data_IF_120857460907
#
_entry.id   IF_120857460907
#
_cell.length_a   1.000
_cell.length_b   1.000
_cell.length_c   1.000
_cell.angle_alpha   90.00
_cell.angle_beta   90.00
_cell.angle_gamma   90.00
#
_symmetry.space_group_name_H-M   'P 1'
#
loop_
_entity.id
_entity.type
_entity.pdbx_description
1 polymer ?
#
# COMPACT_ATOMS: atom_id res chain seq x y z
N UNK A 1 41.17 10.12 15.65
CA UNK A 1 40.86 9.81 14.34
C UNK A 1 39.49 9.53 14.13
N UNK A 2 38.43 10.47 14.47
CA UNK A 2 36.77 10.49 14.45
C UNK A 2 36.47 10.26 13.04
N UNK A 3 36.24 8.87 12.83
CA UNK A 3 35.43 8.00 11.56
C UNK A 3 34.02 8.84 12.08
N UNK A 4 33.51 10.50 11.12
CA UNK A 4 32.15 10.53 10.65
C UNK A 4 32.18 10.05 9.55
N UNK A 5 31.26 9.05 9.89
CA UNK A 5 30.82 7.95 8.78
C UNK A 5 28.74 8.52 8.70
N UNK A 6 28.61 9.98 8.19
CA UNK A 6 27.53 10.08 7.68
C UNK A 6 27.22 9.04 6.59
N UNK A 7 26.09 8.61 6.72
CA UNK A 7 25.63 7.49 5.67
C UNK A 7 24.15 8.16 5.46
N UNK A 8 23.68 8.08 4.33
CA UNK A 8 22.02 8.24 3.87
C UNK A 8 21.34 6.83 4.65
N UNK A 9 20.26 7.09 5.56
CA UNK A 9 19.66 5.65 5.79
C UNK A 9 18.23 6.11 5.32
N UNK A 10 17.44 5.22 4.95
CA UNK A 10 16.34 4.89 4.51
C UNK A 10 14.97 4.44 5.21
N UNK A 11 14.49 5.27 5.71
CA UNK A 11 12.94 4.74 7.04
C UNK A 11 12.00 4.28 5.82
N UNK A 12 11.43 3.30 6.04
CA UNK A 12 10.06 2.64 5.42
C UNK A 12 8.84 2.95 6.32
N UNK A 13 7.93 4.06 6.33
CA UNK A 13 6.78 3.65 7.26
C UNK A 13 5.56 3.62 6.40
N UNK A 14 4.57 3.10 6.82
CA UNK A 14 2.65 3.27 7.02
C UNK A 14 2.21 4.19 7.66
N UNK A 15 2.65 4.90 8.76
CA UNK A 15 2.23 5.70 9.68
C UNK A 15 3.22 7.43 9.24
N UNK A 16 2.85 8.56 9.92
CA UNK A 16 3.64 9.56 9.57
C UNK A 16 4.80 9.12 10.68
N UNK A 17 5.86 10.03 9.86
CA UNK A 17 7.44 9.95 10.70
C UNK A 17 7.11 11.20 11.81
N UNK A 18 7.62 11.25 13.03
CA UNK A 18 7.87 12.07 13.40
C UNK A 18 8.53 13.47 12.96
N UNK A 19 7.50 14.64 13.85
CA UNK A 19 8.25 16.37 13.20
C UNK A 19 9.50 16.44 13.12
N UNK A 20 10.36 15.89 14.39
CA UNK A 20 11.84 16.26 14.32
C UNK A 20 12.63 15.51 13.32
N UNK A 21 12.16 14.24 12.86
CA UNK A 21 12.56 13.14 12.11
C UNK A 21 12.59 13.54 10.34
N UNK A 22 11.16 14.13 10.37
CA UNK A 22 10.80 14.76 8.85
C UNK A 22 11.51 15.89 8.62
N UNK A 23 11.85 16.81 9.49
CA UNK A 23 12.52 17.78 9.17
C UNK A 23 14.02 17.75 8.81
N UNK A 24 14.47 16.09 9.12
CA UNK A 24 15.73 16.07 8.49
C UNK A 24 15.48 15.17 7.28
N UNK A 25 14.59 14.73 6.76
CA UNK A 25 14.27 13.26 5.92
C UNK A 25 13.78 13.91 4.70
N UNK A 26 14.16 13.32 3.23
CA UNK A 26 13.56 13.64 1.86
C UNK A 26 12.58 12.65 2.40
N UNK A 27 10.99 12.93 2.09
CA UNK A 27 9.89 12.07 1.89
C UNK A 27 9.26 12.14 0.81
N UNK A 28 9.68 10.50 0.53
CA UNK A 28 9.21 10.16 -0.84
C UNK A 28 8.22 9.27 -0.84
N UNK A 29 6.93 9.72 -1.00
CA UNK A 29 5.30 9.03 -0.58
C UNK A 29 5.58 7.75 -1.94
N UNK A 30 5.89 6.57 -1.00
CA UNK A 30 5.01 4.95 -2.20
C UNK A 30 3.87 4.58 -2.22
N UNK A 31 3.68 5.10 -3.30
CA UNK A 31 1.84 4.58 -3.47
C UNK A 31 1.48 3.42 -4.17
N UNK A 32 0.71 2.54 -3.66
CA UNK A 32 0.46 1.03 -3.77
C UNK A 32 0.40 0.85 -5.53
N UNK A 33 1.42 -0.10 -5.21
CA UNK A 33 1.52 -0.54 -6.92
C UNK A 33 0.53 -1.04 -7.52
N UNK A 34 0.60 -0.36 -9.25
CA UNK A 34 -0.74 -1.21 -9.80
C UNK A 34 -0.30 -2.45 -10.28
N UNK A 35 1.12 -2.95 -10.22
CA UNK A 35 1.49 -4.05 -10.49
C UNK A 35 2.80 -4.77 -9.55
N UNK A 36 3.05 -6.35 -9.39
CA UNK A 36 4.01 -6.35 -8.92
C UNK A 36 5.40 -6.22 -8.78
N UNK A 37 6.16 -5.99 -7.77
CA UNK A 37 7.46 -5.96 -8.84
C UNK A 37 8.04 -6.99 -6.90
N UNK A 38 10.02 -7.50 -8.12
CA UNK A 38 10.57 -8.32 -7.82
C UNK A 38 10.83 -8.18 -6.43
N UNK A 39 11.88 -9.41 -5.79
CA UNK A 39 11.74 -9.84 -4.50
C UNK A 39 13.31 -10.04 -4.04
N UNK A 40 13.75 -10.35 -2.44
CA UNK A 40 14.35 -9.69 -1.89
C UNK A 40 16.03 -10.81 -2.51
N UNK A 41 17.04 -10.10 -1.32
CA UNK A 41 18.36 -10.10 -1.65
C UNK A 41 18.98 -11.18 -1.60
N UNK A 42 19.31 -11.61 -2.99
CA UNK A 42 19.85 -13.39 -2.91
C UNK A 42 20.89 -13.60 -2.48
N UNK A 43 21.46 -12.99 -1.42
CA UNK A 43 23.23 -12.71 -1.05
C UNK A 43 23.63 -13.62 0.13
N UNK A 44 22.67 -13.84 0.92
CA UNK A 44 22.80 -14.35 2.24
C UNK A 44 22.83 -15.77 1.91
N UNK A 45 24.22 -16.12 2.78
CA UNK A 45 24.12 -18.07 2.53
C UNK A 45 23.12 -18.48 3.74
N UNK A 46 22.21 -18.17 4.12
CA UNK A 46 21.02 -19.01 4.28
C UNK A 46 20.45 -19.42 3.28
N UNK A 47 20.18 -18.38 2.34
CA UNK A 47 19.37 -18.48 1.21
C UNK A 47 20.01 -19.57 0.41
N UNK A 48 21.49 -19.33 0.31
CA UNK A 48 22.12 -20.38 -0.50
C UNK A 48 22.07 -21.93 0.09
N UNK A 49 22.16 -21.79 1.15
CA UNK A 49 21.93 -23.54 1.89
C UNK A 49 20.17 -24.37 1.58
N UNK A 50 19.56 -22.75 1.53
CA UNK A 50 17.73 -23.48 1.22
C UNK A 50 17.56 -23.91 0.13
N UNK A 51 18.34 -22.76 -0.68
CA UNK A 51 18.19 -23.29 -2.20
C UNK A 51 18.50 -24.07 -2.80
N UNK A 52 20.12 -24.54 -1.68
CA UNK A 52 20.42 -25.99 -2.09
C UNK A 52 19.60 -26.84 -2.16
N UNK A 53 19.21 -27.10 -0.92
CA UNK A 53 18.50 -27.69 -0.50
C UNK A 53 16.79 -28.23 -1.05
N UNK A 54 16.31 -27.09 -1.83
CA UNK A 54 15.36 -26.85 -2.42
C UNK A 54 15.53 -27.42 -4.04
N UNK A 55 17.01 -27.09 -4.40
CA UNK A 55 17.00 -27.47 -5.73
C UNK A 55 17.46 -29.30 -6.09
N UNK A 56 17.71 -29.47 -4.60
CA UNK A 56 17.87 -30.97 -4.67
C UNK A 56 16.65 -31.62 -4.73
N UNK A 57 15.76 -30.57 -3.77
CA UNK A 57 14.47 -31.58 -3.98
C UNK A 57 13.53 -31.30 -5.34
N UNK A 58 13.89 -30.33 -5.59
CA UNK A 58 13.52 -30.19 -7.53
C UNK A 58 14.39 -31.01 -8.17
N UNK A 59 15.79 -31.44 -8.07
CA UNK A 59 16.66 -32.25 -9.18
C UNK A 59 15.61 -34.05 -8.88
N UNK A 60 15.61 -34.17 -7.38
CA UNK A 60 14.91 -35.89 -7.13
C UNK A 60 13.54 -36.25 -7.28
N UNK A 61 12.67 -34.81 -7.19
CA UNK A 61 11.36 -35.22 -6.65
C UNK A 61 10.65 -34.69 -7.73
N UNK A 62 11.28 -33.55 -9.00
CA UNK A 62 10.40 -32.73 -10.00
C UNK A 62 8.69 -33.33 -10.38
N UNK A 63 9.62 -34.71 -10.43
CA UNK A 63 7.78 -35.53 -11.16
C UNK A 63 6.80 -35.17 -10.02
N UNK A 64 7.31 -35.52 -9.17
CA UNK A 64 6.28 -35.26 -7.76
C UNK A 64 5.13 -34.20 -7.49
N UNK A 65 6.28 -32.93 -7.86
CA UNK A 65 5.96 -31.62 -7.47
C UNK A 65 5.06 -31.44 -9.00
N UNK A 66 5.25 -31.31 -10.08
CA UNK A 66 4.74 -31.26 -11.20
C UNK A 66 3.36 -31.86 -11.08
N UNK A 67 3.47 -33.17 -10.68
CA UNK A 67 1.95 -33.76 -10.12
C UNK A 67 0.83 -33.53 -9.90
N UNK A 68 1.69 -33.23 -8.36
CA UNK A 68 0.73 -32.43 -7.41
C UNK A 68 0.44 -30.96 -7.66
N UNK A 69 1.28 -29.92 -8.43
CA UNK A 69 0.97 -28.43 -8.82
C UNK A 69 -0.15 -28.64 -9.54
N UNK A 70 -0.66 -29.44 -10.23
CA UNK A 70 -1.84 -29.51 -11.21
C UNK A 70 -3.44 -29.28 -10.36
N UNK A 71 -3.10 -30.17 -9.35
CA UNK A 71 -4.33 -29.76 -8.47
C UNK A 71 -4.94 -29.13 -6.89
N UNK A 72 -3.27 -28.04 -7.02
CA UNK A 72 -2.87 -27.38 -6.26
C UNK A 72 -4.11 -25.98 -6.64
N UNK A 73 -4.24 -24.98 -5.73
CA UNK A 73 -5.10 -23.83 -5.91
C UNK A 73 -6.60 -24.03 -5.97
N UNK A 74 -7.03 -25.25 -5.77
CA UNK A 74 -8.61 -25.32 -5.33
C UNK A 74 -9.19 -24.11 -3.81
N UNK A 75 -10.41 -23.45 -4.36
CA UNK A 75 -11.33 -22.26 -3.70
C UNK A 75 -10.25 -21.15 -3.66
N UNK A 76 -9.48 -20.77 -4.43
CA UNK A 76 -8.71 -19.44 -4.13
C UNK A 76 -8.31 -19.43 -5.87
N UNK A 77 -8.26 -17.35 -5.99
CA UNK A 77 -8.66 -17.03 -7.25
C UNK A 77 -7.46 -16.16 -7.48
N UNK A 78 -6.79 -16.13 -9.06
CA UNK A 78 -5.93 -14.81 -9.24
C UNK A 78 -4.86 -14.85 -8.18
N UNK A 79 -4.50 -13.52 -7.96
CA UNK A 79 -3.20 -13.34 -7.47
C UNK A 79 -3.05 -14.54 -6.26
N UNK A 80 -4.10 -14.10 -5.44
CA UNK A 80 -3.84 -15.30 -4.09
C UNK A 80 -3.61 -16.71 -4.36
N UNK A 81 -3.79 -17.41 -5.29
CA UNK A 81 -4.29 -18.62 -5.78
C UNK A 81 -2.84 -18.55 -6.32
N UNK A 82 -2.09 -17.94 -7.27
CA UNK A 82 -0.64 -17.80 -7.49
C UNK A 82 0.24 -17.82 -6.59
N UNK A 83 0.23 -16.91 -5.18
CA UNK A 83 1.24 -16.98 -4.17
C UNK A 83 0.95 -18.53 -3.05
N UNK A 84 -0.44 -19.16 -3.40
CA UNK A 84 -0.75 -20.07 -2.55
C UNK A 84 -0.69 -21.37 -3.08
N UNK A 85 -0.46 -21.75 -4.18
CA UNK A 85 -0.15 -23.00 -5.27
C UNK A 85 1.42 -23.91 -4.70
N UNK A 86 1.87 -22.73 -4.99
CA UNK A 86 3.69 -23.06 -4.63
C UNK A 86 3.73 -23.45 -3.03
N UNK A 87 3.20 -23.09 -2.01
CA UNK A 87 2.85 -23.18 -0.95
C UNK A 87 2.26 -24.86 -0.71
N UNK A 88 1.24 -24.68 -1.37
CA UNK A 88 0.12 -26.20 -1.32
C UNK A 88 0.89 -27.45 -1.48
N UNK A 89 1.59 -27.13 -2.58
CA UNK A 89 2.59 -27.86 -3.32
C UNK A 89 3.19 -28.66 -2.43
N UNK A 90 4.14 -27.47 -1.92
CA UNK A 90 5.40 -27.62 -0.96
C UNK A 90 4.69 -28.72 0.54
N UNK A 91 3.45 -28.00 0.63
CA UNK A 91 2.49 -29.04 2.01
C UNK A 91 2.46 -30.60 1.53
N UNK A 92 1.71 -30.68 0.26
CA UNK A 92 1.37 -32.51 -0.30
C UNK A 92 2.57 -32.71 -0.54
N UNK A 93 3.92 -32.52 -0.93
CA UNK A 93 5.20 -33.03 -0.88
C UNK A 93 5.58 -33.17 -0.23
N UNK A 94 5.32 -32.65 1.16
CA UNK A 94 6.15 -33.24 2.43
C UNK A 94 4.91 -34.08 3.19
N UNK A 95 3.84 -34.35 2.64
CA UNK A 95 3.09 -35.23 3.05
C UNK A 95 1.82 -34.10 4.43
N UNK A 96 2.12 -33.06 4.48
CA UNK A 96 1.45 -33.08 5.84
C UNK A 96 -0.04 -32.69 5.30
N UNK A 97 -1.12 -33.15 6.35
CA UNK A 97 -2.40 -33.60 6.45
C UNK A 97 -3.22 -32.43 6.14
N UNK A 98 -4.60 -33.04 5.52
CA UNK A 98 -5.60 -31.80 4.66
C UNK A 98 -5.73 -31.19 5.74
N UNK A 99 -6.20 -31.27 7.07
CA UNK A 99 -6.58 -30.58 7.91
C UNK A 99 -5.74 -29.33 8.87
N UNK A 100 -4.38 -29.92 8.46
CA UNK A 100 -3.10 -29.04 8.66
C UNK A 100 -2.67 -27.89 7.50
N UNK A 101 -3.15 -28.16 6.19
CA UNK A 101 -2.82 -27.70 4.74
C UNK A 101 -4.01 -25.97 5.29
N UNK A 102 -4.86 -27.12 5.64
CA UNK A 102 -6.71 -25.77 5.54
C UNK A 102 -6.07 -25.19 6.55
N UNK A 103 -6.09 -25.01 7.74
CA UNK A 103 -5.45 -24.59 9.26
C UNK A 103 -4.45 -23.17 8.79
N UNK A 104 -3.14 -23.73 7.70
CA UNK A 104 -1.87 -22.81 7.24
C UNK A 104 -2.53 -21.99 5.78
N UNK A 105 -3.85 -22.33 4.86
CA UNK A 105 -4.24 -21.35 4.13
C UNK A 105 -5.50 -20.93 4.46
N UNK A 106 -6.06 -20.85 6.07
CA UNK A 106 -7.22 -19.93 6.88
C UNK A 106 -5.99 -18.57 7.22
N UNK A 107 -4.90 -18.93 7.60
CA UNK A 107 -3.62 -18.36 8.13
C UNK A 107 -3.15 -17.21 7.14
N UNK A 108 -3.01 -18.01 5.90
CA UNK A 108 -2.61 -17.16 5.00
C UNK A 108 -3.51 -16.64 4.17
N UNK A 109 -4.75 -16.68 4.22
CA UNK A 109 -5.63 -15.79 3.43
C UNK A 109 -5.87 -14.82 4.85
N UNK A 110 -5.93 -14.87 5.92
CA UNK A 110 -5.99 -14.01 6.59
C UNK A 110 -5.09 -12.48 6.89
N UNK A 111 -3.98 -13.40 6.15
CA UNK A 111 -2.46 -12.44 6.75
C UNK A 111 -2.48 -11.22 5.13
N UNK A 112 -2.94 -11.97 4.30
CA UNK A 112 -3.80 -11.40 2.62
C UNK A 112 -4.69 -9.97 3.09
N UNK A 113 -5.77 -10.61 3.41
CA UNK A 113 -6.27 -9.80 4.36
C UNK A 113 -5.80 -8.43 5.16
N UNK A 114 -4.89 -8.46 6.14
CA UNK A 114 -4.36 -7.65 7.21
C UNK A 114 -3.50 -6.88 6.35
N UNK A 115 -2.63 -7.68 5.26
CA UNK A 115 -1.57 -6.74 4.31
C UNK A 115 -2.48 -5.37 3.43
N UNK A 116 -3.53 -5.94 3.07
CA UNK A 116 -4.39 -5.20 2.69
C UNK A 116 -4.67 -3.78 3.48
N UNK A 117 -3.56 -2.53 3.17
CA UNK A 117 -4.67 -1.59 3.90
C UNK A 117 -5.77 -0.84 3.14
N UNK A 118 -6.77 -0.84 3.62
CA UNK A 118 -8.53 -0.65 3.20
C UNK A 118 -8.34 0.71 3.84
N UNK A 119 -8.92 1.41 3.15
CA UNK A 119 -9.21 2.91 3.44
C UNK A 119 -9.93 2.70 4.21
N UNK A 120 -10.08 3.33 5.66
CA UNK A 120 -10.73 3.66 6.51
C UNK A 120 -12.20 4.96 5.97
N UNK A 121 -12.95 4.47 6.48
CA UNK A 121 -14.71 5.33 6.63
C UNK A 121 -14.49 6.50 6.05
N UNK A 122 -13.13 6.94 6.96
CA UNK A 122 -13.14 8.63 6.95
C UNK A 122 -12.07 8.85 5.76
N UNK A 123 -11.47 7.98 5.45
CA UNK A 123 -10.52 8.48 4.29
C UNK A 123 -11.50 7.86 2.87
N UNK A 124 -12.36 7.06 2.87
CA UNK A 124 -13.29 6.42 1.67
C UNK A 124 -14.20 8.02 1.28
N UNK A 125 -14.28 8.77 2.43
CA UNK A 125 -15.34 9.91 2.38
C UNK A 125 -14.20 10.82 2.10
N UNK A 126 -12.81 11.18 2.64
CA UNK A 126 -12.59 12.19 1.85
C UNK A 126 -11.97 11.97 0.36
N UNK A 127 -11.66 11.15 -0.03
CA UNK A 127 -11.80 10.73 -1.17
C UNK A 127 -12.77 10.99 -2.39
N UNK A 128 -13.92 10.47 -2.07
CA UNK A 128 -15.45 10.53 -2.40
C UNK A 128 -15.83 12.56 -2.44
N UNK A 129 -15.28 13.17 -1.59
CA UNK A 129 -15.53 14.49 -1.54
C UNK A 129 -14.36 15.08 -2.16
N UNK A 130 -13.45 14.91 -2.44
CA UNK A 130 -12.66 15.46 -2.85
C UNK A 130 -12.34 14.88 -4.98
N UNK A 131 -13.52 13.96 -5.17
CA UNK A 131 -13.59 13.59 -6.39
C UNK A 131 -15.03 14.25 -6.85
N UNK A 132 -16.03 14.82 -6.12
CA UNK A 132 -17.18 15.65 -6.36
C UNK A 132 -17.09 16.57 -6.53
N UNK A 133 -16.13 17.49 -5.67
CA UNK A 133 -15.60 18.61 -5.87
C UNK A 133 -14.98 18.87 -7.17
N UNK A 134 -14.17 17.96 -7.78
CA UNK A 134 -13.31 18.52 -9.51
C UNK A 134 -14.35 18.01 -9.93
N UNK A 135 -15.68 16.87 -10.09
CA UNK A 135 -16.53 17.06 -10.93
C UNK A 135 -16.84 18.22 -11.18
N UNK A 136 -17.34 19.27 -10.10
CA UNK A 136 -17.87 20.41 -10.16
C UNK A 136 -17.36 21.38 -10.89
N UNK A 137 -15.52 21.15 -11.40
CA UNK A 137 -14.55 22.28 -11.99
C UNK A 137 -15.22 22.28 -13.38
N UNK A 138 -14.59 23.29 -13.83
CA UNK A 138 -14.06 23.19 -15.65
C UNK A 138 -13.02 22.42 -15.65
N UNK A 139 -13.03 21.42 -16.61
CA UNK A 139 -12.02 20.41 -17.20
C UNK A 139 -11.54 19.25 -15.73
N UNK A 140 -12.22 19.39 -14.78
CA UNK A 140 -12.18 18.72 -13.58
C UNK A 140 -11.24 18.62 -12.60
N UNK A 141 -10.69 20.32 -12.80
CA UNK A 141 -9.54 20.24 -12.26
C UNK A 141 -9.67 21.39 -11.43
N UNK A 142 -8.59 21.92 -9.94
CA UNK A 142 -9.57 22.85 -9.16
C UNK A 142 -7.91 23.03 -8.04
N UNK A 143 -8.07 24.03 -8.19
CA UNK A 143 -6.98 24.46 -6.88
C UNK A 143 -7.92 24.88 -5.45
N UNK A 144 -7.71 23.73 -4.55
CA UNK A 144 -8.28 23.89 -3.26
C UNK A 144 -7.42 23.92 -2.00
N UNK A 145 -7.79 25.05 -1.02
CA UNK A 145 -7.55 24.97 0.12
C UNK A 145 -7.67 23.50 1.67
N UNK A 146 -6.91 23.23 2.25
CA UNK A 146 -7.14 22.27 3.09
C UNK A 146 -8.83 22.65 3.97
N UNK A 147 -8.32 23.84 4.01
CA UNK A 147 -9.89 24.61 4.74
C UNK A 147 -11.01 24.49 4.02
N UNK A 148 -11.20 24.63 2.90
CA UNK A 148 -12.51 24.48 1.72
C UNK A 148 -12.52 23.22 1.65
N UNK A 149 -11.47 21.83 1.62
CA UNK A 149 -11.95 20.78 1.85
C UNK A 149 -12.26 19.89 2.82
N UNK A 150 -12.07 20.70 4.18
CA UNK A 150 -12.47 19.98 5.23
C UNK A 150 -13.78 20.62 5.71
N UNK A 151 -13.93 21.85 4.96
CA UNK A 151 -15.48 22.56 4.91
C UNK A 151 -16.58 21.18 4.22
N UNK A 152 -16.31 21.05 3.27
CA UNK A 152 -17.19 20.11 2.72
C UNK A 152 -16.80 18.73 3.28
N UNK A 153 -16.26 18.00 4.01
CA UNK A 153 -15.92 16.84 5.25
C UNK A 153 -16.81 17.42 6.06
N UNK A 154 -17.36 18.40 6.69
CA UNK A 154 -18.17 18.68 8.18
C UNK A 154 -19.16 18.33 7.54
N UNK A 155 -19.98 17.46 8.63
CA UNK A 155 -21.65 18.01 8.14
C UNK A 155 -21.98 18.70 8.62
N UNK A 156 -21.55 19.73 9.33
CA UNK A 156 -21.86 21.13 10.45
C UNK A 156 -21.69 22.17 9.63
N UNK A 157 -22.35 23.24 8.42
CA UNK A 157 -22.14 24.33 7.20
C UNK A 157 -20.84 25.00 8.66
N UNK A 158 -20.13 25.56 8.32
CA UNK A 158 -19.64 26.89 9.02
C UNK A 158 -19.01 26.42 10.56
N UNK A 159 -18.54 25.09 10.90
CA UNK A 159 -17.51 24.82 11.89
C UNK A 159 -16.31 24.74 11.42
N UNK A 160 -15.07 25.52 11.82
CA UNK A 160 -13.99 25.33 11.26
C UNK A 160 -12.81 24.53 12.40
N UNK A 161 -14.00 23.10 12.46
CA UNK A 161 -12.73 22.08 12.97
C UNK A 161 -10.97 21.92 12.42
N UNK A 162 -10.34 22.43 13.41
CA UNK A 162 -9.10 22.79 13.28
C UNK A 162 -8.65 21.38 13.33
N UNK A 163 -9.34 20.24 13.89
CA UNK A 163 -8.81 18.91 14.35
C UNK A 163 -8.94 18.17 12.71
N UNK A 164 -10.19 18.32 11.69
CA UNK A 164 -10.43 18.30 10.39
C UNK A 164 -9.04 18.33 9.30
N UNK A 165 -8.89 19.64 9.32
CA UNK A 165 -8.13 20.21 8.67
C UNK A 165 -6.74 19.89 9.42
N UNK A 166 -6.47 19.37 10.25
CA UNK A 166 -4.96 18.72 10.37
C UNK A 166 -5.20 17.68 9.65
N UNK A 167 -6.18 16.77 10.14
CA UNK A 167 -6.21 15.42 9.67
C UNK A 167 -6.18 15.57 8.17
N UNK A 168 -6.89 16.29 6.94
CA UNK A 168 -7.12 16.13 5.62
C UNK A 168 -5.29 17.05 5.36
N UNK A 169 -4.75 17.85 5.80
CA UNK A 169 -3.48 18.48 5.56
C UNK A 169 -2.74 17.12 5.70
N UNK A 170 -2.97 15.95 6.61
CA UNK A 170 -2.34 15.47 6.38
C UNK A 170 -2.62 13.84 5.35
N UNK A 171 -4.03 13.35 5.09
CA UNK A 171 -4.53 13.16 4.01
C UNK A 171 -3.83 13.09 2.64
N UNK A 172 -4.29 14.68 2.22
CA UNK A 172 -3.34 15.32 0.93
C UNK A 172 -2.29 14.62 0.84
N UNK A 173 -1.10 14.72 1.85
CA UNK A 173 0.47 14.25 2.12
C UNK A 173 0.45 12.74 1.81
N UNK A 174 -0.10 12.44 3.06
CA UNK A 174 -0.13 10.52 3.02
C UNK A 174 -0.03 9.83 1.88
N UNK A 175 -1.30 10.10 0.66
CA UNK A 175 -1.90 9.81 0.03
C UNK A 175 -1.31 10.17 -1.41
N UNK A 176 -0.35 11.23 -1.19
CA UNK A 176 0.21 12.24 -2.75
C UNK A 176 -0.93 12.85 -3.46
N UNK A 177 -2.39 12.88 -2.81
CA UNK A 177 -3.52 13.08 -3.17
C UNK A 177 -3.66 14.82 -4.09
N UNK A 178 -2.33 15.32 -4.27
CA UNK A 178 -2.44 16.61 -5.28
C UNK A 178 -0.85 16.48 -5.73
N UNK A 179 -1.17 17.43 -7.25
CA UNK A 179 -0.20 17.25 -8.33
C UNK A 179 0.57 18.23 -8.19
N UNK A 180 0.68 19.87 -7.41
CA UNK A 180 1.34 20.04 -7.11
C UNK A 180 1.27 21.26 -5.73
N UNK A 181 1.70 21.87 -5.52
CA UNK A 181 1.58 23.23 -4.18
C UNK A 181 1.28 24.27 -4.98
N UNK A 182 0.54 25.47 -5.15
CA UNK A 182 -0.19 26.54 -5.79
C UNK A 182 0.55 27.77 -5.34
N UNK A 183 1.57 27.61 -4.18
CA UNK A 183 1.46 28.67 -3.12
C UNK A 183 0.19 29.02 -1.98
N UNK A 184 0.18 30.11 -1.46
CA UNK A 184 -0.73 30.51 -0.69
C UNK A 184 -1.92 32.00 -1.14
N UNK A 185 -3.09 31.06 -0.80
CA UNK A 185 -4.56 32.51 -0.87
C UNK A 185 -4.10 33.72 -0.25
N UNK A 186 -4.83 34.53 -0.39
CA UNK A 186 -5.02 36.04 0.27
C UNK A 186 -5.22 35.10 2.35
N UNK A 187 -4.64 35.54 3.03
CA UNK A 187 -4.59 34.82 4.75
C UNK A 187 -3.42 34.02 4.62
N UNK A 188 -2.58 33.87 3.74
CA UNK A 188 -1.30 32.73 4.51
C UNK A 188 -1.93 31.23 4.07
N UNK A 189 -2.73 30.73 3.80
CA UNK A 189 -3.43 29.66 3.36
C UNK A 189 -2.46 29.02 2.26
N UNK A 190 -1.98 27.46 2.41
CA UNK A 190 -1.39 26.97 1.38
C UNK A 190 -2.71 26.72 0.35
N UNK A 191 -2.20 26.30 -0.91
CA UNK A 191 -2.99 25.79 -1.80
C UNK A 191 -2.45 25.02 -2.54
N UNK A 192 -3.38 23.86 -3.12
CA UNK A 192 -2.61 22.81 -3.76
C UNK A 192 -3.82 22.89 -5.09
N UNK A 193 -3.21 22.82 -6.31
CA UNK A 193 -3.79 21.87 -7.65
C UNK A 193 -4.31 20.29 -7.20
N UNK A 194 -5.32 20.02 -7.95
CA UNK A 194 -5.94 18.78 -7.94
C UNK A 194 -6.39 18.43 -9.09
N UNK A 195 -5.90 17.42 -10.06
CA UNK A 195 -6.78 16.83 -10.94
C UNK A 195 -7.77 15.69 -10.93
N UNK A 196 -8.88 15.40 -11.45
CA UNK A 196 -9.46 14.40 -11.19
C UNK A 196 -9.03 12.98 -11.84
N UNK A 197 -8.18 13.06 -12.23
CA UNK A 197 -7.54 11.74 -13.03
C UNK A 197 -6.64 10.97 -11.70
N UNK A 198 -5.76 11.60 -11.33
CA UNK A 198 -4.93 11.84 -10.24
C UNK A 198 -5.45 11.26 -8.93
N UNK A 199 -6.30 11.81 -8.48
CA UNK A 199 -7.27 11.29 -7.55
C UNK A 199 -7.97 10.16 -7.41
N UNK A 200 -8.51 9.87 -8.75
CA UNK A 200 -9.17 8.74 -8.91
C UNK A 200 -8.19 7.63 -9.61
N UNK A 201 -6.82 7.45 -9.97
CA UNK A 201 -6.44 6.70 -10.18
C UNK A 201 -5.57 6.35 -8.63
N UNK A 202 -5.35 7.39 -8.16
CA UNK A 202 -4.93 6.82 -6.38
C UNK A 202 -6.04 6.40 -5.71
N UNK A 203 -7.22 6.78 -5.86
CA UNK A 203 -8.69 6.03 -5.38
C UNK A 203 -8.95 4.49 -5.81
N UNK A 204 -8.68 4.02 -7.07
CA UNK A 204 -8.76 3.19 -7.61
C UNK A 204 -8.22 1.79 -6.66
N UNK A 205 -6.57 2.33 -6.87
CA UNK A 205 -5.41 1.43 -6.11
C UNK A 205 -6.12 0.71 -5.13
N UNK A 206 -6.78 1.45 -4.11
CA UNK A 206 -7.09 0.89 -2.05
C UNK A 206 -8.87 0.07 -3.02
N UNK A 207 -9.47 0.32 -4.42
CA UNK A 207 -10.58 -0.21 -4.18
C UNK A 207 -10.84 -1.88 -4.98
N UNK A 208 -9.49 -1.74 -5.83
CA UNK A 208 -9.28 -3.20 -6.66
C UNK A 208 -9.11 -4.15 -5.51
N UNK A 209 -10.08 -4.62 -5.03
CA UNK A 209 -10.28 -6.12 -4.46
C UNK A 209 -11.42 -7.21 -4.58
#
# INVERSE_FOLDING_TARGET
>A
MDFETYSPKAFASIKEIDSDLRDRCVEITMLRATKDFPEPEAFLPVWSDIRDKLYRLLLTRWKDAREIYQTTGEGVSHRVRELWRPIETILKLENVSDVEIQNIKDVFLESMQITQAELSDHEYELFSVLLEMLEQQENKKGVFTVGEIAEKLSKEEGVKDKAIQIWVGRMLRQFSLFDYPCGRKSGNKRQYFFSYDHVKNIFERYKSC
#
